data_IF_737303519934
#
_entry.id   IF_737303519934
#
_cell.length_a   1.000
_cell.length_b   1.000
_cell.length_c   1.000
_cell.angle_alpha   90.00
_cell.angle_beta   90.00
_cell.angle_gamma   90.00
#
_symmetry.space_group_name_H-M   'P 1'
#
loop_
_entity.id
_entity.type
_entity.pdbx_description
1 polymer ?
#
# COMPACT_ATOMS: atom_id res chain seq x y z
N UNK A 1 5.18 -9.72 -17.89
CA UNK A 1 4.28 -10.21 -16.85
C UNK A 1 4.45 -8.90 -15.80
N UNK A 2 3.06 -8.19 -15.19
CA UNK A 2 2.86 -7.68 -14.21
C UNK A 2 2.70 -7.57 -13.25
N UNK A 3 3.29 -7.05 -12.04
CA UNK A 3 3.02 -7.18 -10.47
C UNK A 3 2.23 -5.93 -9.98
N UNK A 4 1.04 -6.23 -9.76
CA UNK A 4 0.26 -4.68 -9.19
C UNK A 4 0.83 -5.11 -7.30
N UNK A 5 1.10 -3.54 -7.05
CA UNK A 5 1.34 -3.81 -5.25
C UNK A 5 0.64 -2.60 -4.92
N UNK A 6 -0.44 -3.09 -4.20
CA UNK A 6 -0.94 -1.83 -3.12
C UNK A 6 -0.68 -1.74 -1.76
N UNK A 7 -0.29 -0.67 -1.84
CA UNK A 7 0.29 -0.19 -0.44
C UNK A 7 -0.98 0.16 0.35
N UNK A 8 -1.77 -0.40 1.88
CA UNK A 8 -2.45 0.44 2.40
C UNK A 8 -2.23 0.81 3.77
N UNK A 9 -1.93 1.95 3.81
CA UNK A 9 -1.44 2.49 5.38
C UNK A 9 -2.37 2.32 6.58
N UNK A 10 -1.86 1.86 7.55
CA UNK A 10 -2.43 1.46 8.59
C UNK A 10 -3.48 0.51 8.84
N UNK A 11 -3.06 -0.57 7.96
CA UNK A 11 -3.53 -1.86 8.23
C UNK A 11 -3.24 -3.12 8.34
N UNK A 12 -3.60 -3.22 10.03
CA UNK A 12 -2.97 -4.59 10.42
C UNK A 12 -3.72 -5.46 10.50
N UNK A 13 -3.50 -6.66 11.33
CA UNK A 13 -4.61 -7.89 11.04
C UNK A 13 -4.60 -7.91 12.54
N UNK A 14 -5.72 -7.57 13.66
CA UNK A 14 -6.41 -8.40 15.00
C UNK A 14 -7.25 -9.51 14.83
N UNK A 15 -7.55 -9.97 15.77
CA UNK A 15 -8.33 -11.61 16.18
C UNK A 15 -9.46 -10.35 15.47
N UNK A 16 -10.55 -11.12 14.97
CA UNK A 16 -12.19 -11.20 14.59
C UNK A 16 -12.70 -10.47 15.83
N UNK A 17 -14.13 -9.48 15.51
CA UNK A 17 -14.36 -8.84 17.00
C UNK A 17 -14.74 -7.85 16.85
N UNK A 18 -16.00 -7.20 17.67
CA UNK A 18 -16.83 -5.99 17.57
C UNK A 18 -15.93 -4.39 17.27
N UNK A 19 -14.55 -4.39 17.26
CA UNK A 19 -13.88 -3.75 17.08
C UNK A 19 -12.73 -2.98 15.62
N UNK A 20 -13.09 -4.55 14.96
CA UNK A 20 -12.16 -4.97 14.15
C UNK A 20 -13.61 -5.04 12.36
N UNK A 21 -13.22 -3.80 12.24
CA UNK A 21 -14.22 -3.66 11.32
C UNK A 21 -13.88 -4.61 9.79
N UNK A 22 -12.91 -5.23 9.72
CA UNK A 22 -12.69 -5.85 8.92
C UNK A 22 -13.46 -7.50 9.08
N UNK A 23 -13.44 -7.52 10.23
CA UNK A 23 -14.40 -8.78 10.82
C UNK A 23 -15.85 -8.74 10.23
N UNK A 24 -16.60 -7.40 9.82
CA UNK A 24 -17.91 -7.11 9.20
C UNK A 24 -17.65 -7.04 7.78
N UNK A 25 -16.72 -7.82 6.93
CA UNK A 25 -16.58 -8.28 5.78
C UNK A 25 -17.49 -9.19 5.00
N UNK A 26 -18.04 -9.34 4.57
CA UNK A 26 -18.98 -10.62 4.34
C UNK A 26 -18.24 -11.75 2.83
N UNK A 27 -17.19 -11.39 2.34
CA UNK A 27 -17.03 -11.69 1.06
C UNK A 27 -15.63 -10.59 0.11
N UNK A 28 -15.43 -11.18 -0.87
CA UNK A 28 -14.29 -10.32 -1.48
C UNK A 28 -12.72 -10.79 -1.02
N UNK A 29 -11.84 -10.03 -1.61
CA UNK A 29 -10.39 -10.18 -1.43
C UNK A 29 -9.99 -9.81 -0.02
N UNK A 30 -10.42 -8.81 0.45
CA UNK A 30 -9.71 -8.21 1.76
C UNK A 30 -11.01 -9.31 3.09
N UNK A 31 -12.03 -9.35 2.89
CA UNK A 31 -13.25 -10.28 3.84
C UNK A 31 -12.01 -11.08 5.06
N UNK A 32 -11.13 -12.06 4.72
CA UNK A 32 -10.29 -13.06 5.04
C UNK A 32 -9.22 -12.16 5.95
N UNK A 33 -8.95 -10.92 5.58
CA UNK A 33 -8.17 -10.24 6.39
C UNK A 33 -8.68 -10.10 7.87
N UNK A 34 -9.91 -9.88 8.57
CA UNK A 34 -11.04 -9.88 9.30
C UNK A 34 -11.30 -11.53 9.95
N UNK A 35 -10.83 -12.52 9.50
CA UNK A 35 -10.76 -13.86 10.00
C UNK A 35 -12.77 -14.23 9.82
N UNK A 36 -13.34 -13.11 9.27
CA UNK A 36 -14.67 -14.05 8.94
C UNK A 36 -14.89 -15.39 8.22
N UNK A 37 -14.16 -14.72 6.78
CA UNK A 37 -14.06 -15.71 5.43
C UNK A 37 -12.74 -16.57 5.01
N UNK A 38 -12.90 -17.75 4.60
CA UNK A 38 -11.64 -18.56 4.34
C UNK A 38 -11.24 -17.75 3.12
N UNK A 39 -9.92 -17.75 3.05
CA UNK A 39 -8.82 -17.52 1.94
C UNK A 39 -9.46 -17.94 0.65
N UNK A 40 -9.56 -17.02 -0.37
CA UNK A 40 -10.07 -17.60 -1.66
C UNK A 40 -9.38 -18.45 -2.57
N UNK A 41 -9.20 -19.41 -3.65
CA UNK A 41 -8.16 -20.03 -4.28
C UNK A 41 -7.25 -18.40 -5.33
N UNK A 42 -5.82 -19.04 -5.43
CA UNK A 42 -4.99 -18.30 -5.98
C UNK A 42 -4.44 -17.00 -5.25
N UNK A 43 -5.00 -17.25 -3.71
CA UNK A 43 -4.33 -15.93 -2.55
C UNK A 43 -3.36 -17.01 -1.47
N UNK A 44 -2.49 -16.33 -1.10
CA UNK A 44 -2.07 -16.61 0.29
C UNK A 44 -2.07 -15.25 0.81
N UNK A 45 -1.66 -15.95 2.39
CA UNK A 45 -1.81 -14.75 3.38
C UNK A 45 -0.44 -14.83 4.14
N UNK A 46 0.15 -13.60 4.28
CA UNK A 46 1.63 -13.68 5.08
C UNK A 46 1.34 -13.07 5.99
N UNK A 47 1.92 -12.85 7.70
CA UNK A 47 2.52 -12.19 8.49
C UNK A 47 3.45 -11.57 8.62
N UNK A 48 3.79 -10.35 8.04
CA UNK A 48 4.76 -9.76 8.78
C UNK A 48 5.15 -8.67 10.09
N UNK A 49 5.87 -8.88 10.82
CA UNK A 49 6.14 -8.19 11.78
C UNK A 49 6.26 -6.63 11.62
N UNK A 50 5.54 -5.54 11.78
CA UNK A 50 6.07 -4.07 11.99
C UNK A 50 6.65 -3.91 12.67
N UNK A 51 6.60 -4.34 13.99
CA UNK A 51 7.80 -4.18 15.14
C UNK A 51 9.11 -3.84 14.79
N UNK A 52 9.55 -4.81 14.15
CA UNK A 52 10.90 -5.08 13.68
C UNK A 52 12.34 -4.94 14.78
N UNK A 53 11.47 -5.66 15.98
CA UNK A 53 12.22 -6.13 16.48
C UNK A 53 12.77 -4.89 17.89
N UNK A 54 12.22 -3.49 17.23
CA UNK A 54 12.33 -2.00 18.00
C UNK A 54 11.30 -1.87 18.96
N UNK A 55 11.71 -1.30 20.27
CA UNK A 55 10.49 -0.91 21.06
C UNK A 55 9.69 0.22 20.78
N UNK A 56 8.85 0.16 21.27
CA UNK A 56 7.69 1.53 20.41
C UNK A 56 6.95 0.41 19.72
N UNK A 57 5.77 1.52 19.28
CA UNK A 57 4.55 1.29 18.30
C UNK A 57 5.30 1.30 17.26
N UNK A 58 4.54 0.48 15.70
CA UNK A 58 5.41 0.31 14.64
C UNK A 58 4.41 2.34 14.06
N UNK A 59 5.16 2.96 13.32
CA UNK A 59 5.11 4.11 12.66
C UNK A 59 5.63 4.15 11.02
N UNK A 60 4.22 4.74 10.34
CA UNK A 60 4.89 5.18 8.96
C UNK A 60 5.63 5.55 7.98
N UNK A 61 6.90 6.50 8.79
CA UNK A 61 7.94 6.98 8.39
C UNK A 61 9.02 5.55 8.41
N UNK A 62 9.52 5.25 9.40
CA UNK A 62 10.09 4.05 9.69
C UNK A 62 9.61 2.53 9.09
N UNK A 63 8.13 2.39 9.27
CA UNK A 63 7.63 1.15 8.60
C UNK A 63 7.71 1.11 7.14
N UNK A 64 6.76 2.39 6.79
CA UNK A 64 7.41 2.28 5.26
C UNK A 64 8.62 2.28 4.53
N UNK A 65 9.47 2.79 5.40
CA UNK A 65 11.00 2.95 5.04
C UNK A 65 11.35 1.42 5.06
N UNK A 66 11.17 1.14 6.20
CA UNK A 66 11.93 -0.41 6.02
C UNK A 66 10.76 -1.31 5.22
N UNK A 67 9.84 -1.03 4.74
CA UNK A 67 8.88 -1.87 3.57
C UNK A 67 9.75 -1.56 2.56
N UNK A 68 9.54 -0.27 1.53
CA UNK A 68 10.02 -0.38 0.69
C UNK A 68 11.66 -0.45 0.18
N UNK A 69 12.54 -0.59 0.85
CA UNK A 69 13.60 -1.02 1.22
C UNK A 69 14.48 -2.06 1.70
N UNK A 70 14.13 -2.75 2.17
CA UNK A 70 14.60 -3.96 3.14
C UNK A 70 15.86 -3.64 4.15
N UNK A 71 15.89 -2.57 5.09
CA UNK A 71 16.76 -1.93 5.88
C UNK A 71 15.66 -1.83 6.98
N UNK A 72 16.08 -2.32 8.04
CA UNK A 72 15.59 -2.20 9.58
C UNK A 72 15.73 -0.37 9.79
N UNK A 73 15.00 0.55 9.16
CA UNK A 73 15.21 1.49 9.59
C UNK A 73 14.66 1.95 10.43
N UNK A 74 13.74 1.42 11.63
CA UNK A 74 13.60 2.30 13.18
C UNK A 74 15.09 1.81 14.17
N UNK A 75 15.56 0.37 13.48
CA UNK A 75 16.76 0.34 14.12
C UNK A 75 18.35 1.21 13.76
N UNK A 76 18.05 1.61 12.57
CA UNK A 76 19.06 2.60 12.10
C UNK A 76 18.91 4.20 12.77
N UNK A 77 17.08 4.61 12.68
CA UNK A 77 17.36 5.80 12.84
C UNK A 77 16.80 5.62 15.13
N UNK A 78 17.18 4.84 15.44
CA UNK A 78 16.99 4.36 17.16
C UNK A 78 15.48 4.65 17.48
N UNK A 79 14.48 4.27 16.77
CA UNK A 79 13.29 3.92 16.91
C UNK A 79 12.41 4.46 16.33
N UNK A 80 10.81 3.90 16.40
CA UNK A 80 9.52 4.01 15.74
C UNK A 80 9.51 5.82 14.89
N UNK A 81 9.37 6.04 14.05
CA UNK A 81 9.23 7.87 13.72
C UNK A 81 8.00 7.93 12.92
N UNK A 82 6.96 8.74 13.42
CA UNK A 82 6.03 8.84 12.74
C UNK A 82 5.61 10.34 11.83
N UNK A 83 5.21 10.15 11.08
CA UNK A 83 4.42 11.29 9.85
C UNK A 83 5.66 10.68 8.73
N UNK A 84 6.45 11.78 8.34
CA UNK A 84 7.43 12.05 7.45
C UNK A 84 8.89 12.03 7.34
N UNK A 85 9.26 11.21 6.38
CA UNK A 85 10.59 10.48 6.49
C UNK A 85 11.99 12.00 6.67
N UNK A 86 12.66 11.45 8.39
CA UNK A 86 13.93 12.18 8.34
C UNK A 86 14.85 12.13 6.88
N UNK A 87 15.84 12.68 7.04
CA UNK A 87 17.01 12.96 6.09
C UNK A 87 17.63 12.00 6.12
N UNK A 88 17.92 10.89 7.06
CA UNK A 88 18.73 9.83 7.13
C UNK A 88 17.57 8.79 6.67
N UNK A 89 16.15 8.91 6.70
CA UNK A 89 15.38 7.89 5.98
C UNK A 89 15.04 8.11 4.59
N UNK A 90 14.89 9.93 4.16
CA UNK A 90 15.58 9.87 2.88
C UNK A 90 16.49 9.46 1.68
N UNK A 91 17.86 9.66 2.67
CA UNK A 91 18.74 8.91 2.07
C UNK A 91 19.30 7.41 1.91
N UNK A 92 18.24 6.21 3.16
CA UNK A 92 18.25 4.90 2.94
C UNK A 92 17.15 4.76 1.69
N UNK A 93 16.08 5.55 1.37
CA UNK A 93 15.05 5.43 0.19
C UNK A 93 15.91 5.96 -1.23
N UNK A 94 16.94 6.65 -1.24
CA UNK A 94 17.42 7.33 -2.42
C UNK A 94 18.48 5.84 -2.91
N UNK A 95 18.89 5.13 -1.98
CA UNK A 95 19.68 4.47 -2.20
C UNK A 95 19.54 2.92 -2.03
N UNK A 96 17.79 2.50 -1.43
CA UNK A 96 17.66 1.38 -1.83
C UNK A 96 15.99 1.05 -1.61
N UNK A 97 15.32 1.98 -2.34
CA UNK A 97 13.99 2.19 -2.56
C UNK A 97 13.95 1.21 -4.34
N UNK A 98 12.87 0.43 -3.44
CA UNK A 98 12.21 -0.94 -4.16
C UNK A 98 11.87 -0.37 -5.72
N UNK A 99 11.34 0.44 -5.80
CA UNK A 99 11.20 1.45 -7.52
C UNK A 99 12.52 1.53 -8.11
N UNK A 100 13.27 2.27 -7.47
CA UNK A 100 14.92 2.75 -7.80
C UNK A 100 15.47 1.57 -8.49
N UNK A 101 15.24 0.29 -7.84
CA UNK A 101 16.74 -1.21 -7.57
C UNK A 101 16.09 -2.22 -8.87
N UNK A 102 14.43 -2.29 -9.05
CA UNK A 102 13.62 -2.27 -9.91
C UNK A 102 13.96 -1.69 -11.31
N UNK A 103 13.89 -0.58 -11.16
CA UNK A 103 14.36 0.16 -12.90
C UNK A 103 16.02 -0.13 -12.95
N UNK A 104 16.62 -0.06 -12.19
CA UNK A 104 17.98 -0.20 -12.41
C UNK A 104 18.52 -1.52 -13.11
N UNK A 105 17.65 -2.56 -12.94
CA UNK A 105 17.66 -3.99 -13.62
C UNK A 105 16.71 -3.99 -14.51
N UNK A 106 16.37 -2.69 -15.17
CA UNK A 106 15.49 -3.06 -16.28
C UNK A 106 13.63 -2.92 -16.56
N UNK A 107 13.48 -3.40 -15.08
CA UNK A 107 12.00 -3.38 -14.76
C UNK A 107 11.46 -1.96 -15.40
N UNK A 108 10.14 -2.06 -15.89
CA UNK A 108 9.17 -0.72 -16.49
C UNK A 108 8.14 -0.86 -15.32
N UNK A 109 8.23 0.17 -14.28
CA UNK A 109 8.15 0.57 -13.12
C UNK A 109 7.45 1.96 -13.03
N UNK A 110 6.28 1.72 -12.01
CA UNK A 110 5.36 3.35 -12.19
C UNK A 110 4.59 3.27 -10.88
N UNK A 111 3.83 4.40 -10.61
CA UNK A 111 3.49 4.90 -9.25
C UNK A 111 2.44 5.66 -9.69
N UNK A 112 1.03 4.69 -9.38
CA UNK A 112 -0.31 5.12 -9.44
C UNK A 112 -1.05 6.57 -9.02
N UNK A 113 -0.63 7.29 -8.01
CA UNK A 113 -1.12 8.12 -7.39
C UNK A 113 -0.74 9.25 -8.12
N UNK A 114 -2.43 10.40 -8.09
CA UNK A 114 -1.53 11.66 -9.08
C UNK A 114 -2.07 12.81 -8.03
N UNK A 115 -1.09 13.65 -7.80
CA UNK A 115 -1.47 14.92 -7.50
C UNK A 115 -1.71 16.19 -7.37
N UNK A 116 -2.16 16.65 -6.38
CA UNK A 116 -3.13 18.16 -7.01
C UNK A 116 -2.10 19.22 -7.17
N UNK A 117 -2.32 20.44 -7.70
CA UNK A 117 -1.71 21.26 -7.73
C UNK A 117 -1.45 22.01 -6.49
N UNK A 118 -1.76 22.18 -5.42
CA UNK A 118 -1.71 22.33 -4.29
C UNK A 118 -0.46 22.01 -3.63
N UNK A 119 -0.48 20.41 -3.86
CA UNK A 119 1.10 19.38 -3.33
C UNK A 119 2.64 19.97 -4.13
N UNK A 120 1.69 20.41 -5.52
CA UNK A 120 3.72 21.44 -6.24
C UNK A 120 3.74 22.20 -5.63
N UNK A 121 2.83 23.27 -5.55
CA UNK A 121 2.88 24.62 -5.06
C UNK A 121 3.70 24.46 -3.81
N UNK A 122 3.61 23.65 -2.92
CA UNK A 122 4.57 23.35 -1.97
C UNK A 122 5.94 23.24 -2.30
N UNK A 123 6.58 22.98 -3.00
CA UNK A 123 7.89 23.32 -3.71
C UNK A 123 8.75 21.59 -3.18
N UNK A 124 10.01 21.95 -3.13
CA UNK A 124 10.66 20.65 -2.66
C UNK A 124 10.76 20.16 -1.47
N UNK A 125 9.23 21.26 -0.21
CA UNK A 125 9.74 20.84 1.08
C UNK A 125 9.55 19.89 1.66
N UNK A 126 10.43 19.22 2.89
CA UNK A 126 10.31 18.54 3.40
C UNK A 126 9.21 17.66 3.62
N UNK A 127 7.85 17.96 3.20
CA UNK A 127 6.52 17.70 3.18
C UNK A 127 6.15 16.54 2.27
N UNK A 128 7.08 15.55 2.28
CA UNK A 128 6.60 14.25 1.05
C UNK A 128 6.30 13.39 2.19
N UNK A 129 5.62 12.10 1.71
CA UNK A 129 5.37 10.75 2.17
C UNK A 129 6.52 10.17 1.46
N UNK A 130 6.84 8.69 2.54
CA UNK A 130 8.08 7.63 2.03
C UNK A 130 7.42 7.50 0.73
N UNK A 131 6.74 7.10 0.32
CA UNK A 131 6.50 6.53 -1.47
C UNK A 131 6.62 7.56 -2.28
N UNK A 132 6.32 8.58 -1.87
CA UNK A 132 6.65 10.18 -2.40
C UNK A 132 8.32 10.12 -2.80
N UNK A 133 9.29 10.32 -2.17
CA UNK A 133 10.35 10.20 -1.82
C UNK A 133 10.73 9.15 -2.13
N UNK A 134 10.42 7.89 -2.12
CA UNK A 134 11.13 6.89 -2.92
C UNK A 134 10.82 6.64 -4.90
N UNK A 135 10.11 7.70 -4.66
CA UNK A 135 9.45 8.24 -6.64
C UNK A 135 10.68 9.09 -7.00
N UNK A 136 10.34 9.91 -6.64
CA UNK A 136 11.39 11.09 -6.75
C UNK A 136 12.79 10.48 -6.70
N UNK A 137 13.31 9.97 -5.81
CA UNK A 137 14.84 9.10 -6.00
C UNK A 137 14.88 8.47 -6.94
N UNK A 138 13.95 7.50 -6.81
CA UNK A 138 13.97 6.58 -8.22
C UNK A 138 13.65 7.43 -9.76
N UNK A 139 13.67 8.86 -9.58
CA UNK A 139 13.83 9.55 -10.98
C UNK A 139 12.46 9.34 -11.90
N UNK A 140 11.44 9.05 -10.92
CA UNK A 140 9.67 9.07 -11.94
C UNK A 140 9.27 10.28 -11.75
N UNK A 141 8.86 10.62 -12.71
CA UNK A 141 7.73 11.78 -12.88
C UNK A 141 6.55 11.42 -11.66
N UNK A 142 5.93 12.37 -11.00
CA UNK A 142 4.89 12.86 -10.18
C UNK A 142 3.74 12.68 -11.29
N UNK A 143 2.42 12.41 -10.92
CA UNK A 143 1.25 12.62 -11.88
C UNK A 143 0.95 13.34 -11.46
N UNK A 144 0.30 14.49 -12.21
CA UNK A 144 -0.68 15.28 -12.16
C UNK A 144 -2.42 14.76 -12.40
N UNK A 145 -3.30 16.05 -12.33
CA UNK A 145 -4.91 16.01 -12.28
C UNK A 145 -4.91 15.90 -13.98
N UNK A 146 -3.79 15.98 -15.05
CA UNK A 146 -4.01 15.93 -16.51
C UNK A 146 -4.14 14.70 -16.51
N UNK A 147 -2.69 14.22 -15.76
CA UNK A 147 -2.49 12.36 -15.71
C UNK A 147 -4.43 11.09 -15.63
N UNK A 148 -4.42 12.09 -14.26
CA UNK A 148 -5.63 11.47 -13.86
C UNK A 148 -7.41 11.53 -14.58
N UNK A 149 -7.34 12.85 -15.19
CA UNK A 149 -8.46 12.87 -16.33
C UNK A 149 -7.95 12.09 -17.12
N UNK A 150 -6.96 11.66 -18.16
CA UNK A 150 -6.83 10.58 -18.72
C UNK A 150 -6.85 8.95 -18.75
N UNK A 151 -6.95 9.08 -17.37
CA UNK A 151 -7.41 7.76 -16.85
C UNK A 151 -5.73 7.01 -16.69
N UNK A 152 -4.47 7.84 -16.65
CA UNK A 152 -3.24 6.86 -16.40
C UNK A 152 -2.43 7.32 -15.08
N UNK A 153 -3.54 7.17 -13.85
CA UNK A 153 -3.14 7.95 -12.75
C UNK A 153 -4.80 7.59 -11.73
N UNK A 154 -4.31 7.23 -10.50
CA UNK A 154 -5.71 7.17 -9.48
C UNK A 154 -5.39 8.45 -8.83
N UNK A 155 -6.16 8.92 -8.17
CA UNK A 155 -6.29 9.68 -6.78
C UNK A 155 -5.77 8.76 -5.52
N UNK A 156 -5.36 9.45 -4.67
CA UNK A 156 -5.52 8.61 -2.85
C UNK A 156 -6.91 7.76 -2.40
N UNK A 157 -7.77 8.36 -2.43
CA UNK A 157 -9.09 7.69 -2.27
C UNK A 157 -10.01 6.91 -3.36
N UNK A 158 -9.20 6.58 -4.65
CA UNK A 158 -9.55 6.05 -5.81
C UNK A 158 -10.92 6.14 -6.16
N UNK A 159 -11.64 7.11 -5.59
CA UNK A 159 -13.33 7.75 -6.39
C UNK A 159 -13.01 9.07 -6.82
N UNK A 160 -11.93 9.61 -5.89
CA UNK A 160 -12.26 11.21 -6.13
C UNK A 160 -12.95 11.90 -5.85
N UNK A 161 -13.66 11.69 -5.11
CA UNK A 161 -14.29 12.10 -3.42
C UNK A 161 -13.68 13.20 -3.07
N UNK A 162 -12.44 13.27 -2.57
CA UNK A 162 -11.71 13.94 -2.06
C UNK A 162 -11.49 15.07 -2.73
N UNK A 163 -11.38 14.70 -3.86
CA UNK A 163 -11.09 16.25 -4.76
C UNK A 163 -12.45 16.97 -5.22
N UNK A 164 -13.27 16.40 -5.32
CA UNK A 164 -14.24 16.91 -5.50
C UNK A 164 -14.93 17.79 -4.33
N UNK A 165 -14.69 17.26 -3.52
CA UNK A 165 -14.74 18.26 -1.74
C UNK A 165 -14.12 19.47 -1.61
N UNK A 166 -12.57 19.33 -2.15
CA UNK A 166 -11.48 20.04 -2.53
C UNK A 166 -12.12 21.06 -3.92
N UNK A 167 -13.50 21.40 -3.96
CA UNK A 167 -13.34 22.13 -5.25
C UNK A 167 -12.71 21.57 -6.79
N UNK A 168 -12.42 20.64 -7.05
CA UNK A 168 -11.22 19.85 -8.28
C UNK A 168 -12.85 20.01 -9.04
N UNK A 169 -12.58 19.97 -9.93
CA UNK A 169 -12.84 19.27 -11.09
C UNK A 169 -12.74 18.20 -11.16
N UNK A 170 -13.38 16.80 -11.22
CA UNK A 170 -13.08 15.43 -11.67
C UNK A 170 -14.10 14.45 -11.44
N UNK A 171 -14.19 13.01 -12.31
CA UNK A 171 -15.18 12.47 -12.53
C UNK A 171 -15.38 11.82 -11.48
N UNK A 172 -16.11 11.62 -10.55
CA UNK A 172 -16.70 10.99 -9.55
C UNK A 172 -16.59 9.36 -9.70
N UNK A 173 -15.92 8.03 -9.71
CA UNK A 173 -15.77 7.03 -9.63
C UNK A 173 -16.08 6.02 -8.93
N UNK A 174 -17.01 4.69 -9.20
CA UNK A 174 -17.00 3.99 -8.42
C UNK A 174 -16.19 3.07 -7.77
N UNK A 175 -15.47 2.25 -6.63
CA UNK A 175 -14.57 1.93 -6.55
C UNK A 175 -14.32 0.65 -7.49
N UNK A 176 -15.38 0.34 -8.36
CA UNK A 176 -14.71 -0.83 -9.33
C UNK A 176 -14.40 -0.21 -10.35
N UNK A 177 -14.96 0.96 -10.94
CA UNK A 177 -14.41 1.74 -12.33
C UNK A 177 -13.44 2.09 -11.71
N UNK A 178 -12.63 2.60 -10.38
CA UNK A 178 -11.43 3.61 -10.11
C UNK A 178 -10.47 1.45 -10.06
N UNK A 179 -11.26 0.33 -9.59
CA UNK A 179 -10.27 -0.98 -9.70
C UNK A 179 -9.88 -1.34 -10.83
N UNK A 180 -10.76 -1.48 -11.72
CA UNK A 180 -10.71 -1.75 -13.24
C UNK A 180 -9.49 -1.05 -13.98
N UNK A 181 -9.24 0.57 -13.89
CA UNK A 181 -8.73 1.04 -14.16
C UNK A 181 -6.72 0.98 -13.93
N UNK A 182 -6.98 0.44 -12.51
CA UNK A 182 -5.58 0.27 -11.81
C UNK A 182 -5.23 -0.98 -12.09
N UNK A 183 -5.87 -2.31 -11.97
CA UNK A 183 -5.79 -3.12 -12.79
C UNK A 183 -5.09 -3.03 -14.55
N UNK A 184 -5.60 -2.34 -15.28
CA UNK A 184 -5.16 -2.28 -16.80
C UNK A 184 -4.11 -1.37 -16.67
N UNK A 185 -4.18 -0.26 -15.72
CA UNK A 185 -2.10 0.72 -15.75
C UNK A 185 -1.56 -0.59 -15.46
N UNK A 186 -1.83 -1.54 -14.62
CA UNK A 186 -0.62 -2.49 -14.29
C UNK A 186 0.14 -3.24 -15.54
N UNK A 187 -1.52 -3.64 -16.20
CA UNK A 187 -0.78 -4.56 -17.15
C UNK A 187 0.31 -3.94 -18.41
N UNK A 188 0.62 -2.64 -18.49
CA UNK A 188 1.63 -2.06 -18.86
C UNK A 188 2.72 -1.91 -18.62
N UNK A 189 3.12 -2.33 -17.41
CA UNK A 189 4.42 -2.16 -16.55
C UNK A 189 4.52 -3.88 -15.88
N UNK A 190 6.33 -3.81 -16.05
CA UNK A 190 6.54 -4.79 -15.06
C UNK A 190 6.27 -4.58 -13.27
N UNK A 191 6.14 -3.39 -12.92
CA UNK A 191 5.57 -3.34 -11.26
C UNK A 191 4.91 -2.09 -11.82
N UNK A 192 3.37 -2.04 -10.75
CA UNK A 192 2.76 -0.69 -10.71
C UNK A 192 2.49 -0.39 -9.45
N UNK A 193 2.74 0.30 -8.52
CA UNK A 193 2.86 0.80 -7.08
C UNK A 193 1.38 1.46 -6.83
N UNK A 194 0.33 1.47 -6.31
CA UNK A 194 -0.20 2.72 -5.70
C UNK A 194 -0.78 2.54 -4.06
N UNK A 195 -0.70 3.86 -3.51
CA UNK A 195 -0.48 3.99 -2.41
C UNK A 195 -2.04 4.49 -1.86
N UNK A 196 -2.51 3.74 -1.46
CA UNK A 196 -4.19 4.23 -0.10
C UNK A 196 -3.67 4.62 0.81
N UNK A 197 -4.05 5.72 1.35
CA UNK A 197 -3.91 5.99 2.98
C UNK A 197 -5.19 6.49 3.55
N UNK A 198 -6.01 6.19 3.26
CA UNK A 198 -7.89 6.76 3.81
C UNK A 198 -7.92 6.11 5.14
N UNK A 199 -7.51 4.42 5.41
CA UNK A 199 -7.40 3.64 6.40
C UNK A 199 -6.22 3.86 7.60
N UNK A 200 -5.65 4.73 7.28
CA UNK A 200 -4.58 5.30 8.86
C UNK A 200 -5.83 6.40 9.21
N UNK A 201 -6.08 7.23 8.19
CA UNK A 201 -6.90 8.18 8.73
C UNK A 201 -8.40 7.84 9.31
N UNK A 202 -8.68 7.18 8.91
CA UNK A 202 -10.18 6.45 9.43
C UNK A 202 -10.03 5.92 10.77
N UNK A 203 -8.43 4.92 11.35
CA UNK A 203 -8.30 4.60 12.92
C UNK A 203 -8.05 5.61 13.54
N UNK A 204 -7.31 6.81 12.91
CA UNK A 204 -7.07 8.00 14.14
C UNK A 204 -8.64 8.55 14.22
N UNK A 205 -9.46 9.21 13.35
CA UNK A 205 -10.46 9.99 13.48
C UNK A 205 -11.68 9.34 13.35
N UNK A 206 -12.17 8.24 12.52
CA UNK A 206 -13.30 7.42 12.08
C UNK A 206 -13.63 7.11 12.86
N UNK A 207 -15.51 6.66 12.82
CA UNK A 207 -16.32 5.69 13.92
C UNK A 207 -15.62 4.20 13.10
N UNK A 208 -16.01 3.24 13.61
CA UNK A 208 -16.07 2.13 13.66
C UNK A 208 -16.46 1.65 12.20
N UNK A 209 -18.01 1.96 11.69
CA UNK A 209 -18.81 2.20 10.78
C UNK A 209 -18.03 3.47 9.69
N UNK A 210 -17.22 4.26 10.07
CA UNK A 210 -16.77 4.93 8.62
C UNK A 210 -15.58 4.05 8.44
N UNK A 211 -14.55 3.52 9.32
CA UNK A 211 -13.42 2.17 8.99
C UNK A 211 -14.22 1.51 8.23
N UNK A 212 -15.40 0.68 8.63
CA UNK A 212 -16.33 -0.36 7.69
C UNK A 212 -16.11 -0.34 6.21
N UNK A 213 -17.08 0.96 6.08
CA UNK A 213 -17.13 1.74 4.75
C UNK A 213 -15.67 1.85 3.74
N UNK A 214 -14.85 2.15 4.67
CA UNK A 214 -13.53 2.49 3.74
C UNK A 214 -12.95 1.34 3.34
N UNK A 215 -13.16 0.12 4.22
CA UNK A 215 -13.09 -0.75 3.67
C UNK A 215 -13.39 -1.52 2.98
N UNK A 216 -15.04 -1.74 2.91
CA UNK A 216 -15.78 -1.86 1.88
C UNK A 216 -15.87 -1.53 0.44
N UNK A 217 -15.57 -0.14 0.63
CA UNK A 217 -15.11 0.64 -0.83
C UNK A 217 -13.85 0.23 -1.49
N UNK A 218 -12.75 -0.32 -0.43
CA UNK A 218 -11.28 -0.67 -0.88
C UNK A 218 -11.53 -2.21 -1.08
N UNK A 219 -12.13 -2.86 -0.24
CA UNK A 219 -12.43 -4.12 -0.88
C UNK A 219 -13.20 -4.64 -2.72
N UNK A 220 -14.00 -3.59 -2.83
CA UNK A 220 -14.70 -3.84 -3.88
C UNK A 220 -13.46 -2.95 -5.08
N UNK A 221 -12.79 -1.99 -4.73
CA UNK A 221 -11.53 -1.57 -5.57
C UNK A 221 -10.80 -2.65 -5.42
N UNK A 222 -9.90 -3.42 -5.03
CA UNK A 222 -9.52 -4.44 -5.37
C UNK A 222 -9.87 -5.53 -5.93
N UNK A 223 -10.89 -6.07 -5.22
CA UNK A 223 -11.86 -6.84 -6.26
C UNK A 223 -11.76 -6.64 -7.74
N UNK A 224 -12.31 -5.31 -7.92
CA UNK A 224 -12.19 -5.31 -9.43
C UNK A 224 -10.69 -4.99 -10.13
N UNK A 225 -9.72 -4.73 -9.36
CA UNK A 225 -8.18 -4.45 -9.91
C UNK A 225 -7.87 -6.01 -10.03
N UNK A 226 -7.90 -7.03 -9.54
CA UNK A 226 -7.80 -8.61 -9.66
C UNK A 226 -8.29 -9.32 -10.76
N UNK A 227 -9.83 -8.64 -10.87
CA UNK A 227 -10.43 -8.76 -11.93
C UNK A 227 -9.98 -9.03 -13.49
N UNK A 228 -9.16 -7.98 -13.69
CA UNK A 228 -8.70 -7.58 -14.53
C UNK A 228 -7.04 -7.89 -14.96
N UNK A 229 -6.90 -9.32 -14.28
CA UNK A 229 -5.34 -10.01 -14.14
C UNK A 229 -5.57 -11.07 -14.51
N UNK A 230 -4.62 -11.60 -14.80
CA UNK A 230 -4.81 -13.46 -15.17
C UNK A 230 -3.86 -13.95 -14.41
N UNK A 231 -4.15 -14.58 -13.14
CA UNK A 231 -3.57 -15.82 -12.09
C UNK A 231 -2.45 -16.22 -12.61
N UNK A 232 -2.56 -16.91 -13.48
CA UNK A 232 -1.09 -17.40 -14.25
C UNK A 232 0.24 -16.98 -14.62
N UNK A 233 -0.19 -15.48 -15.14
CA UNK A 233 0.66 -14.54 -15.80
C UNK A 233 1.09 -13.29 -14.97
N UNK A 234 0.10 -12.65 -14.29
CA UNK A 234 0.10 -11.51 -13.33
C UNK A 234 0.57 -11.71 -12.12
N UNK A 235 0.68 -10.79 -11.02
CA UNK A 235 0.79 -11.09 -9.84
C UNK A 235 -0.06 -9.46 -9.42
N UNK A 236 -0.21 -10.19 -7.74
CA UNK A 236 -0.83 -8.86 -6.89
C UNK A 236 -0.34 -9.51 -5.61
N UNK A 237 0.40 -8.21 -4.82
CA UNK A 237 0.63 -7.81 -3.33
C UNK A 237 -0.22 -6.80 -2.65
N UNK A 238 -0.69 -6.77 -1.22
CA UNK A 238 -1.64 -6.24 -0.94
C UNK A 238 -0.46 -5.94 0.51
N UNK A 239 0.01 -4.66 0.85
CA UNK A 239 0.25 -4.97 2.56
C UNK A 239 0.68 -3.59 3.13
N UNK A 240 0.81 -3.24 4.37
CA UNK A 240 0.74 -2.17 5.04
C UNK A 240 2.24 -2.11 6.07
N UNK A 241 2.83 -0.91 6.36
CA UNK A 241 3.98 -0.37 7.22
C UNK A 241 3.42 -0.73 8.48
N UNK A 242 1.92 -0.33 9.17
CA UNK A 242 1.83 -0.63 10.22
C UNK A 242 0.76 -1.03 10.51
N UNK A 243 -0.18 -1.53 11.44
CA UNK A 243 -1.72 -1.48 12.03
C UNK A 243 -2.29 0.22 12.61
N UNK A 244 -3.89 0.29 12.48
CA UNK A 244 -4.48 1.24 12.62
C UNK A 244 -6.02 0.39 12.66
N UNK A 245 -6.19 0.55 11.55
CA UNK A 245 -7.93 0.28 11.39
C UNK A 245 -8.47 -0.79 11.88
N UNK A 246 -7.87 -2.07 12.21
CA UNK A 246 -7.85 -3.42 12.53
C UNK A 246 -8.33 -2.92 14.03
N UNK A 247 -8.25 -2.14 14.69
CA UNK A 247 -8.61 -1.99 16.62
C UNK A 247 -9.47 -0.19 16.54
N UNK A 248 -10.36 -0.25 16.49
CA UNK A 248 -11.40 1.09 17.09
C UNK A 248 -11.39 1.37 18.07
N UNK A 249 -11.29 0.29 18.96
CA UNK A 249 -11.42 0.22 20.12
C UNK A 249 -10.60 1.61 20.98
N UNK A 250 -9.44 2.15 20.15
CA UNK A 250 -8.35 3.57 20.53
C UNK A 250 -7.96 4.09 18.96
N UNK A 251 -7.42 5.21 18.89
CA UNK A 251 -6.99 5.91 18.28
C UNK A 251 -5.52 5.31 17.98
N UNK A 252 -4.50 4.64 18.96
CA UNK A 252 -3.28 4.75 18.44
C UNK A 252 -2.68 3.45 17.44
N UNK A 253 -1.48 3.47 16.93
CA UNK A 253 -1.46 2.35 15.87
C UNK A 253 -1.34 1.13 17.27
N UNK A 254 -1.03 0.31 16.41
CA UNK A 254 -1.06 -1.47 17.38
C UNK A 254 0.43 -1.94 16.74
N UNK A 255 0.41 -3.31 17.59
CA UNK A 255 1.86 -3.95 17.27
C UNK A 255 1.13 -5.30 16.59
N UNK A 256 0.14 -5.36 16.32
CA UNK A 256 -0.57 -6.29 15.10
C UNK A 256 0.67 -6.88 14.26
N UNK A 257 0.80 -7.64 13.62
CA UNK A 257 1.57 -7.98 12.58
C UNK A 257 0.63 -7.57 11.43
N UNK A 258 0.80 -6.70 10.09
CA UNK A 258 0.13 -6.45 8.56
C UNK A 258 0.37 -7.77 7.83
N UNK A 259 -0.47 -7.59 6.83
CA UNK A 259 -1.06 -8.60 6.43
C UNK A 259 0.27 -8.35 5.12
N UNK A 260 0.42 -9.55 4.25
CA UNK A 260 1.09 -9.68 2.89
C UNK A 260 0.14 -10.61 2.10
N UNK A 261 -0.44 -9.96 1.93
CA UNK A 261 -2.05 -10.48 0.81
C UNK A 261 -1.26 -10.68 -0.68
N UNK A 262 -0.99 -11.73 -0.91
CA UNK A 262 -0.55 -12.28 -2.45
C UNK A 262 -1.60 -12.70 -2.96
N UNK A 263 -1.89 -12.72 -4.67
CA UNK A 263 -2.19 -13.17 -5.57
C UNK A 263 -1.87 -13.74 -6.70
N UNK A 264 -2.88 -14.72 -7.43
CA UNK A 264 -1.94 -15.35 -8.34
C UNK A 264 -0.49 -15.72 -8.56
N UNK A 265 0.33 -15.50 -9.79
CA UNK A 265 1.78 -15.41 -9.87
C UNK A 265 2.56 -15.23 -8.55
N UNK A 266 2.29 -13.94 -7.78
CA UNK A 266 2.83 -13.93 -6.93
C UNK A 266 2.51 -14.51 -5.54
N UNK A 267 1.48 -15.34 -5.47
CA UNK A 267 1.38 -15.92 -4.15
C UNK A 267 1.90 -17.43 -4.52
N UNK A 268 1.92 -17.88 -5.94
CA UNK A 268 2.57 -18.57 -6.20
C UNK A 268 4.20 -19.08 -6.54
N UNK A 269 4.57 -17.97 -6.46
CA UNK A 269 6.28 -17.71 -6.20
C UNK A 269 6.86 -17.15 -4.93
N UNK A 270 6.38 -16.39 -3.90
CA UNK A 270 6.34 -15.86 -2.87
C UNK A 270 7.67 -16.82 -1.89
N UNK A 271 8.74 -16.54 -1.92
CA UNK A 271 9.96 -17.43 -1.24
C UNK A 271 9.84 -17.30 0.24
N UNK A 272 8.68 -15.92 0.63
CA UNK A 272 9.31 -15.28 2.40
C UNK A 272 8.40 -16.33 2.73
N UNK A 273 9.15 -16.81 3.96
CA UNK A 273 7.79 -17.68 4.59
C UNK A 273 7.51 -17.00 6.34
N UNK A 274 7.25 -18.28 7.14
CA UNK A 274 7.62 -17.82 8.56
C UNK A 274 8.22 -16.63 9.04
N UNK A 275 7.87 -15.93 10.28
CA UNK A 275 8.59 -14.85 10.45
C UNK A 275 9.05 -13.70 9.38
N UNK A 276 8.31 -13.56 8.77
CA UNK A 276 8.34 -12.11 7.52
C UNK A 276 8.46 -11.19 8.70
N UNK A 277 8.96 -10.12 8.24
CA UNK A 277 9.19 -8.47 8.65
C UNK A 277 9.01 -7.93 7.62
N UNK A 278 9.01 -6.76 7.88
CA UNK A 278 9.14 -5.48 6.31
C UNK A 278 10.13 -5.41 5.91
N UNK A 279 11.11 -5.46 6.38
CA UNK A 279 12.41 -6.05 5.52
C UNK A 279 12.36 -6.86 4.42
N UNK A 280 11.68 -7.84 4.98
CA UNK A 280 11.78 -9.41 3.45
C UNK A 280 11.02 -8.74 2.39
N UNK A 281 9.68 -7.70 2.45
CA UNK A 281 9.04 -7.55 1.16
C UNK A 281 9.70 -7.04 0.05
N UNK A 282 10.11 -6.36 0.07
CA UNK A 282 10.71 -5.55 -1.05
C UNK A 282 12.26 -6.89 -1.69
N UNK A 283 13.28 -7.59 -1.17
CA UNK A 283 13.74 -8.87 -1.27
C UNK A 283 13.12 -9.03 -2.38
N UNK A 284 11.76 -9.40 -1.33
CA UNK A 284 10.64 -10.74 -1.97
C UNK A 284 10.01 -10.16 -3.83
N UNK A 285 10.05 -9.19 -3.64
CA UNK A 285 9.04 -8.62 -4.48
C UNK A 285 10.29 -8.38 -5.67
N UNK A 286 11.52 -7.75 -5.25
CA UNK A 286 12.65 -7.68 -6.10
C UNK A 286 12.76 -9.59 -6.80
N UNK A 287 13.07 -10.45 -6.14
CA UNK A 287 12.97 -11.37 -6.73
C UNK A 287 11.83 -12.17 -7.52
N UNK A 288 10.97 -11.80 -6.93
CA UNK A 288 9.70 -11.99 -8.21
C UNK A 288 9.52 -11.62 -9.37
N UNK A 289 10.12 -10.09 -9.20
CA UNK A 289 9.78 -9.77 -10.70
C UNK A 289 11.15 -9.65 -11.65
N UNK A 290 12.53 -10.28 -11.07
CA UNK A 290 13.70 -10.46 -11.68
C UNK A 290 13.84 -12.11 -12.12
N UNK A 291 13.03 -13.16 -11.68
CA UNK A 291 13.02 -14.59 -11.61
C UNK A 291 14.51 -15.26 -10.71
N UNK A 292 15.00 -14.59 -9.57
CA UNK A 292 16.38 -14.67 -9.04
C UNK A 292 15.01 -15.23 -7.62
#
# INVERSE_FOLDING_TARGET
MSLLFVFVDGLGLAPPGPFNPLSQLSGGPLAPLGGACPLGEGFRLLRADACLGVPGVPQSATGGTALFTGVNAPAEVGGHLQGLPSQALREILARRGLLRRARERGARVDFANAYTPGFFARGTSRRRSVTTVMMESAGLPLKRLEDLRRGEAIYRDFTNRLLIEQGVEAALLSPEEAGRRLGLLALERDLLLYEHFHTDHMGHRGTIEDAFRALDELNRFVGSALAALEPDRDGFILTSDHGNIEDMSHTAHTTHPVPVLLWGRAAARWTAGEGLTLCGVTPAVLSLLLGE
#
